data_IF_245540593724
#
_entry.id   IF_245540593724
#
_cell.length_a   1.000
_cell.length_b   1.000
_cell.length_c   1.000
_cell.angle_alpha   90.00
_cell.angle_beta   90.00
_cell.angle_gamma   90.00
#
_symmetry.space_group_name_H-M   'P 1'
#
loop_
_entity.id
_entity.type
_entity.pdbx_description
1 polymer ?
#
# COMPACT_ATOMS: atom_id res chain seq x y z
N UNK A 1 21.80 9.99 -15.76
CA UNK A 1 20.00 10.16 -15.37
C UNK A 1 19.43 8.76 -15.19
N UNK A 2 19.69 8.35 -14.16
CA UNK A 2 18.92 6.76 -14.06
C UNK A 2 17.12 7.15 -13.87
N UNK A 3 16.66 6.59 -14.83
CA UNK A 3 15.50 6.30 -14.63
C UNK A 3 15.19 5.92 -13.41
N UNK A 4 15.08 5.34 -12.38
CA UNK A 4 13.98 4.69 -11.52
C UNK A 4 13.16 4.29 -12.28
N UNK A 5 12.88 2.95 -12.56
CA UNK A 5 12.02 2.08 -13.36
C UNK A 5 10.87 2.15 -12.04
N UNK A 6 9.81 2.31 -12.10
CA UNK A 6 8.88 2.25 -10.82
C UNK A 6 8.36 0.99 -11.08
N UNK A 7 8.68 -0.24 -9.77
CA UNK A 7 8.13 -1.22 -10.20
C UNK A 7 7.06 -1.22 -9.49
N UNK A 8 5.83 -1.72 -9.99
CA UNK A 8 3.99 -1.97 -9.41
C UNK A 8 4.24 -3.15 -8.55
N UNK A 9 4.47 -3.50 -7.94
CA UNK A 9 3.73 -4.81 -6.81
C UNK A 9 2.55 -5.44 -6.50
N UNK A 10 1.76 -6.06 -7.33
CA UNK A 10 0.76 -6.64 -7.48
C UNK A 10 0.90 -7.83 -6.52
N UNK A 11 -0.48 -7.33 -5.46
CA UNK A 11 -1.02 -8.56 -4.39
C UNK A 11 -2.48 -8.27 -4.08
N UNK A 12 -3.53 -9.28 -3.71
CA UNK A 12 -4.33 -9.57 -3.00
C UNK A 12 -5.18 -8.93 -1.88
N UNK A 13 -5.10 -7.75 -1.62
CA UNK A 13 -5.81 -6.83 -0.78
C UNK A 13 -7.12 -7.89 0.40
N UNK A 14 -7.86 -8.56 -0.24
CA UNK A 14 -9.18 -8.86 0.25
C UNK A 14 -8.39 -10.65 1.06
N UNK A 15 -7.58 -10.90 0.26
CA UNK A 15 -6.96 -12.67 0.92
C UNK A 15 -5.74 -11.87 2.20
N UNK A 16 -5.40 -11.21 2.33
CA UNK A 16 -4.26 -10.38 3.09
C UNK A 16 -5.09 -10.22 4.11
N UNK A 17 -6.13 -9.21 4.03
CA UNK A 17 -7.16 -8.41 5.23
C UNK A 17 -7.75 -10.35 5.90
N UNK A 18 -8.09 -11.09 5.23
CA UNK A 18 -8.77 -11.63 6.00
C UNK A 18 -7.68 -13.48 6.40
N UNK A 19 -6.19 -13.43 6.13
CA UNK A 19 -5.31 -13.92 6.93
C UNK A 19 -4.79 -13.26 7.71
N UNK A 20 -5.00 -11.85 7.52
CA UNK A 20 -4.29 -10.85 8.39
C UNK A 20 -5.26 -11.20 10.26
N UNK A 21 -7.09 -11.19 9.58
CA UNK A 21 -7.43 -11.45 10.99
C UNK A 21 -7.67 -9.70 11.56
N UNK A 22 -7.22 -8.63 10.76
CA UNK A 22 -7.44 -7.39 11.53
C UNK A 22 -5.83 -6.88 12.54
N UNK A 23 -4.86 -8.65 12.05
CA UNK A 23 -3.65 -7.67 13.03
C UNK A 23 -2.65 -7.02 12.06
N UNK A 24 -1.95 -5.64 12.44
CA UNK A 24 -2.03 -4.98 11.49
C UNK A 24 -0.52 -5.35 11.57
N UNK A 25 0.35 -5.94 12.57
CA UNK A 25 1.96 -6.29 12.68
C UNK A 25 1.93 -7.93 11.30
N UNK A 26 1.05 -9.26 11.72
CA UNK A 26 1.22 -9.84 10.30
C UNK A 26 0.06 -9.52 9.30
N UNK A 27 0.00 -8.53 8.97
CA UNK A 27 -0.37 -7.71 7.80
C UNK A 27 0.82 -7.09 7.11
N UNK A 28 1.36 -6.75 7.48
CA UNK A 28 2.82 -5.96 6.83
C UNK A 28 3.64 -7.16 6.78
N UNK A 29 3.53 -7.78 7.60
CA UNK A 29 4.71 -9.08 7.83
C UNK A 29 4.40 -10.06 6.68
N UNK A 30 3.12 -10.37 6.67
CA UNK A 30 3.07 -11.58 5.46
C UNK A 30 3.24 -10.57 3.80
N UNK A 31 2.96 -9.43 4.20
CA UNK A 31 2.78 -8.38 2.89
C UNK A 31 4.63 -8.61 1.92
N UNK A 32 5.12 -8.19 3.13
CA UNK A 32 6.65 -8.32 3.17
C UNK A 32 7.45 -9.40 3.05
N UNK A 33 6.84 -10.39 3.11
CA UNK A 33 7.36 -11.98 3.23
C UNK A 33 6.93 -12.04 1.53
N UNK A 34 5.58 -12.01 1.24
CA UNK A 34 5.41 -12.19 -0.13
C UNK A 34 6.09 -10.85 -1.07
N UNK A 35 6.55 -10.05 -0.94
CA UNK A 35 7.11 -8.69 -1.62
C UNK A 35 8.56 -9.26 -1.64
N UNK A 36 9.43 -10.26 -0.51
CA UNK A 36 10.99 -10.36 -0.56
C UNK A 36 10.66 -12.05 -1.25
N UNK A 37 9.65 -12.33 -2.06
CA UNK A 37 9.51 -14.00 -2.91
C UNK A 37 10.00 -14.86 -1.69
N UNK A 38 9.87 -14.82 -0.34
CA UNK A 38 10.62 -15.90 0.49
C UNK A 38 9.61 -16.55 0.81
N UNK A 39 9.89 -18.04 0.71
CA UNK A 39 8.95 -18.86 0.77
C UNK A 39 8.90 -18.65 2.95
N UNK A 40 7.55 -19.14 3.22
CA UNK A 40 7.54 -19.53 4.76
C UNK A 40 8.50 -20.55 5.32
N UNK A 41 9.84 -20.20 6.01
CA UNK A 41 10.37 -21.21 6.92
C UNK A 41 9.24 -21.95 7.90
N UNK A 42 9.70 -23.21 8.39
CA UNK A 42 9.23 -23.71 9.56
C UNK A 42 8.58 -23.31 10.96
N UNK A 43 9.71 -22.17 11.30
CA UNK A 43 9.65 -20.92 12.04
C UNK A 43 9.23 -19.97 12.52
N UNK A 44 8.75 -19.51 10.82
CA UNK A 44 8.31 -18.62 10.72
C UNK A 44 6.70 -17.94 11.40
N UNK A 45 6.50 -16.49 12.16
CA UNK A 45 5.56 -16.61 12.76
C UNK A 45 4.21 -16.23 12.54
N UNK A 46 4.16 -16.08 11.16
CA UNK A 46 2.86 -15.74 9.83
C UNK A 46 3.76 -16.79 8.67
N UNK A 47 2.17 -17.01 8.54
CA UNK A 47 2.36 -17.84 7.18
C UNK A 47 1.14 -17.57 6.34
N UNK A 48 1.19 -17.02 5.32
CA UNK A 48 -0.15 -17.04 4.04
C UNK A 48 -0.34 -18.54 4.05
N UNK A 49 -2.20 -18.71 4.09
CA UNK A 49 -3.01 -19.55 3.61
C UNK A 49 -3.48 -19.26 2.62
N UNK A 50 -3.76 -17.86 2.54
CA UNK A 50 -4.36 -18.23 0.95
C UNK A 50 -3.16 -17.38 -0.07
N UNK A 51 -3.47 -17.69 -1.13
CA UNK A 51 -2.50 -16.80 -2.78
C UNK A 51 -2.73 -15.16 -2.21
N UNK A 52 -1.43 -14.33 -2.26
CA UNK A 52 -1.38 -13.21 -2.59
C UNK A 52 -1.43 -12.48 -3.78
N UNK A 53 -1.36 -13.59 -4.68
CA UNK A 53 -1.70 -12.60 -5.72
C UNK A 53 -2.47 -12.03 -5.79
N UNK A 54 -3.12 -11.11 -6.97
CA UNK A 54 -4.03 -10.46 -6.87
C UNK A 54 -3.76 -9.19 -7.95
N UNK A 55 -4.71 -7.91 -8.30
CA UNK A 55 -5.10 -6.68 -8.46
C UNK A 55 -4.53 -5.52 -7.79
N UNK A 56 -4.94 -5.62 -6.58
CA UNK A 56 -3.85 -5.14 -6.00
C UNK A 56 -2.75 -4.09 -6.00
N UNK A 57 -2.49 -2.90 -5.54
CA UNK A 57 -1.30 -2.57 -6.37
C UNK A 57 -0.03 -1.73 -5.58
N UNK A 58 0.77 -1.91 -5.31
CA UNK A 58 1.65 -0.29 -4.45
C UNK A 58 2.83 -0.21 -5.85
N UNK A 59 3.67 1.01 -5.38
CA UNK A 59 4.58 1.48 -6.30
C UNK A 59 5.40 1.56 -5.85
N UNK A 60 6.83 1.01 -5.69
CA UNK A 60 8.07 1.52 -4.98
C UNK A 60 8.12 0.70 -3.52
N UNK A 61 7.08 -0.13 -3.23
CA UNK A 61 7.08 -0.43 -1.29
C UNK A 61 8.08 -0.62 -0.77
N UNK A 62 9.55 -0.45 -1.24
CA UNK A 62 10.20 -0.72 -0.47
C UNK A 62 10.85 0.32 0.86
N UNK A 63 10.49 1.62 0.79
CA UNK A 63 10.47 2.68 1.71
C UNK A 63 9.50 2.56 2.54
N UNK A 64 8.84 1.93 2.03
CA UNK A 64 7.43 1.97 3.27
C UNK A 64 7.28 1.06 3.78
N UNK A 65 8.07 -0.07 3.63
CA UNK A 65 8.63 -1.28 4.41
C UNK A 65 9.89 -0.79 5.30
N UNK A 66 10.57 0.08 5.50
CA UNK A 66 11.53 0.59 6.13
C UNK A 66 11.27 1.63 6.65
N UNK A 67 10.01 2.29 6.63
CA UNK A 67 9.76 3.06 7.61
C UNK A 67 9.46 2.81 8.90
N UNK A 68 10.02 3.72 10.18
CA UNK A 68 9.47 3.74 11.27
C UNK A 68 8.08 3.88 11.50
N UNK A 69 7.52 4.06 10.96
CA UNK A 69 6.18 4.82 10.93
C UNK A 69 5.16 3.27 11.77
N UNK A 70 4.22 3.46 12.69
CA UNK A 70 3.24 2.97 13.24
C UNK A 70 2.65 2.28 12.36
N UNK A 71 2.98 1.01 12.39
CA UNK A 71 2.09 -0.09 11.92
C UNK A 71 0.70 -0.16 11.14
N UNK A 72 0.06 0.84 11.96
CA UNK A 72 -1.31 1.01 11.59
C UNK A 72 -1.79 2.00 10.53
N UNK A 73 -0.53 2.94 10.68
CA UNK A 73 -0.60 3.96 9.73
C UNK A 73 -0.17 3.58 7.96
N UNK A 74 0.99 2.55 8.26
CA UNK A 74 1.51 1.83 7.20
C UNK A 74 0.52 0.56 6.50
N UNK A 75 -0.70 -0.34 7.05
CA UNK A 75 -1.68 -0.37 7.38
C UNK A 75 -2.79 0.27 6.38
N UNK A 76 -3.17 1.19 6.83
CA UNK A 76 -4.05 2.21 6.48
C UNK A 76 -3.48 2.85 4.75
N UNK A 77 -2.63 3.38 4.52
CA UNK A 77 -1.83 3.61 3.44
C UNK A 77 -1.23 2.25 2.56
N UNK A 78 -1.62 1.07 3.12
CA UNK A 78 -1.29 0.19 2.02
C UNK A 78 -2.86 -0.24 1.51
N UNK A 79 -4.05 0.26 2.46
CA UNK A 79 -5.56 -0.32 1.81
C UNK A 79 -5.78 0.71 1.37
N UNK A 80 -5.43 1.78 1.51
CA UNK A 80 -6.03 2.95 0.45
C UNK A 80 -5.43 2.98 -0.82
N UNK A 81 -4.16 2.90 -0.92
CA UNK A 81 -3.32 2.71 -1.97
C UNK A 81 -4.09 0.90 -2.76
N UNK A 82 -3.57 0.51 -2.22
CA UNK A 82 -4.67 -0.91 -2.86
C UNK A 82 -6.04 -0.85 -3.54
N UNK A 83 -6.68 0.42 -3.43
CA UNK A 83 -8.22 0.45 -3.95
C UNK A 83 -8.27 1.74 -5.50
N UNK A 84 -6.90 1.38 -5.40
CA UNK A 84 -7.02 2.39 -7.04
C UNK A 84 -7.30 1.16 -8.03
N UNK A 85 -7.16 2.19 -8.98
CA UNK A 85 -7.18 1.23 -10.56
C UNK A 85 -5.72 1.81 -10.82
N UNK A 86 -5.41 0.44 -11.29
CA UNK A 86 -4.03 0.11 -11.99
C UNK A 86 -3.90 0.95 -13.42
N UNK A 87 -5.59 0.49 -14.43
CA UNK A 87 -5.68 0.71 -15.70
C UNK A 87 -5.07 2.60 -15.61
N UNK A 88 -5.97 3.48 -14.48
CA UNK A 88 -5.53 4.82 -14.60
C UNK A 88 -3.56 5.19 -14.73
N UNK A 89 -3.33 4.42 -13.34
CA UNK A 89 -1.82 4.41 -13.39
C UNK A 89 -0.64 3.95 -14.86
N UNK A 90 -1.13 2.88 -15.43
CA UNK A 90 -1.10 2.56 -16.73
C UNK A 90 -1.09 3.48 -17.84
N UNK A 91 -1.97 4.34 -18.28
CA UNK A 91 -2.52 5.28 -19.34
C UNK A 91 -2.13 6.88 -18.23
N UNK A 92 -2.44 6.87 -17.27
CA UNK A 92 -2.12 8.40 -17.50
C UNK A 92 -1.20 8.68 -16.36
N UNK A 93 -0.76 7.84 -15.74
CA UNK A 93 0.78 7.78 -14.50
C UNK A 93 -0.23 8.29 -13.06
N UNK A 94 -1.59 8.67 -12.86
CA UNK A 94 -2.08 8.90 -11.71
C UNK A 94 -2.58 7.74 -10.34
N UNK A 95 -1.32 8.39 -9.52
CA UNK A 95 -0.78 7.78 -8.36
C UNK A 95 -1.71 8.00 -7.11
N UNK A 96 -2.77 9.32 -7.39
CA UNK A 96 -3.29 9.98 -6.15
C UNK A 96 -4.65 8.69 -6.56
N UNK A 97 -5.89 9.33 -5.08
CA UNK A 97 -6.36 8.43 -4.91
C UNK A 97 -7.68 9.67 -5.10
N UNK A 98 -8.67 9.37 -5.80
CA UNK A 98 -10.06 10.04 -6.45
C UNK A 98 -10.57 10.17 -5.09
N UNK A 99 -11.32 10.87 -4.23
CA UNK A 99 -12.53 10.84 -3.20
C UNK A 99 -13.88 10.76 -3.41
N UNK A 100 -13.93 11.06 -4.54
CA UNK A 100 -15.25 11.26 -5.35
C UNK A 100 -16.05 9.91 -5.61
N UNK A 101 -15.04 9.00 -6.00
CA UNK A 101 -15.49 7.79 -5.90
C UNK A 101 -15.68 6.74 -4.51
N UNK A 102 -15.37 7.28 -3.25
CA UNK A 102 -14.99 6.70 -2.12
C UNK A 102 -15.67 7.28 -1.29
N UNK A 103 -17.02 7.35 -1.08
CA UNK A 103 -17.35 8.42 0.54
C UNK A 103 -17.54 7.71 1.50
N UNK A 104 -17.36 6.13 1.30
CA UNK A 104 -17.45 5.71 2.51
C UNK A 104 -15.68 5.86 3.19
N UNK A 105 -14.77 6.37 3.00
CA UNK A 105 -13.67 6.83 3.32
C UNK A 105 -13.83 7.82 4.50
N UNK A 106 -13.47 7.51 5.60
CA UNK A 106 -13.34 7.98 6.48
C UNK A 106 -11.80 9.21 6.07
N UNK A 107 -12.53 10.52 6.26
CA UNK A 107 -11.72 11.92 6.29
C UNK A 107 -10.44 11.72 7.68
N UNK A 108 -11.67 12.11 8.57
CA UNK A 108 -10.63 12.10 10.30
C UNK A 108 -9.90 10.85 10.48
N UNK A 109 -10.19 9.92 9.86
CA UNK A 109 -8.79 9.08 10.65
C UNK A 109 -7.91 8.44 9.74
N UNK A 110 -7.70 9.19 8.55
CA UNK A 110 -6.92 9.17 7.48
C UNK A 110 -5.74 10.19 7.94
N UNK A 111 -6.65 11.83 8.04
CA UNK A 111 -5.95 12.68 8.32
C UNK A 111 -4.84 12.83 9.48
N UNK A 112 -4.59 11.75 10.23
CA UNK A 112 -3.49 11.82 11.29
C UNK A 112 -2.79 11.02 10.66
N UNK A 113 -2.30 10.34 9.69
CA UNK A 113 -1.94 9.77 8.92
C UNK A 113 -0.70 10.29 8.36
N UNK A 114 0.69 10.26 8.91
CA UNK A 114 1.79 11.25 7.88
C UNK A 114 2.26 10.71 6.63
N UNK A 115 1.80 9.26 6.37
CA UNK A 115 2.26 9.00 5.00
C UNK A 115 1.00 9.10 3.91
N UNK A 116 -0.04 9.94 4.22
CA UNK A 116 -0.99 10.43 3.42
C UNK A 116 -0.63 12.14 3.43
N UNK A 117 -1.05 12.49 1.97
CA UNK A 117 -1.50 13.90 2.05
C UNK A 117 -3.16 13.98 1.24
N UNK A 118 -3.48 14.46 1.99
CA UNK A 118 -5.47 14.98 1.34
C UNK A 118 -5.22 16.51 0.81
N UNK A 119 -5.33 16.01 -0.51
CA UNK A 119 -5.30 17.39 -0.91
C UNK A 119 -6.81 18.25 -1.51
N UNK A 120 -7.75 18.23 -0.89
CA UNK A 120 -9.10 18.76 -1.23
C UNK A 120 -10.09 17.64 -1.27
N UNK A 121 -10.24 17.28 -2.70
CA UNK A 121 -10.60 15.58 -3.08
C UNK A 121 -9.80 14.92 -3.53
N UNK A 122 -8.08 14.16 -3.32
CA UNK A 122 -7.43 13.45 -3.64
C UNK A 122 -6.66 13.15 -1.92
N UNK A 123 -6.79 12.14 -2.31
CA UNK A 123 -5.51 11.23 -1.59
C UNK A 123 -3.84 10.97 -2.71
N UNK A 124 -2.98 11.71 -2.04
CA UNK A 124 -1.64 11.45 -2.41
C UNK A 124 -0.99 10.67 -1.56
N UNK A 125 0.04 9.70 -2.04
CA UNK A 125 1.01 8.63 -1.57
C UNK A 125 2.04 9.30 -1.56
N UNK A 126 2.48 9.17 -0.32
CA UNK A 126 4.02 10.05 0.06
C UNK A 126 5.41 9.11 -0.76
N UNK A 127 5.13 7.76 -0.81
CA UNK A 127 6.03 7.11 -1.21
C UNK A 127 5.91 6.99 -2.65
N UNK A 128 4.72 7.22 -3.11
CA UNK A 128 4.23 6.75 -4.69
C UNK A 128 4.31 8.04 -5.46
N UNK A 129 3.81 9.04 -5.02
CA UNK A 129 4.03 10.52 -5.95
C UNK A 129 5.34 10.96 -6.43
N UNK A 130 5.84 10.96 -7.58
CA UNK A 130 6.62 10.85 -8.47
C UNK A 130 7.39 12.52 -8.62
N UNK A 131 6.31 13.53 -7.86
CA UNK A 131 6.54 14.56 -7.47
C UNK A 131 7.03 15.17 -6.15
N UNK A 132 7.84 14.15 -5.87
CA UNK A 132 8.86 14.63 -4.27
C UNK A 132 9.38 15.94 -4.14
N UNK A 133 7.98 17.14 -4.18
CA UNK A 133 8.61 18.51 -4.22
C UNK A 133 7.98 18.55 -2.54
N UNK A 134 8.68 17.81 -1.83
CA UNK A 134 8.40 17.80 -0.19
C UNK A 134 9.61 18.74 -0.14
N UNK A 135 9.28 19.96 -0.44
CA UNK A 135 10.28 20.92 0.35
C UNK A 135 10.09 21.25 1.79
#
# INVERSE_FOLDING_TARGET
MFRREIMAFFFNLENLEKDSCNNSEKFVTLLKHFYAGKLPRRYDKYKSKLSLAGKSFLLNPEPLFKSKIDIAYIVQYIKLAARRDYTLYKHYKVTSLQLSYYPDINLAAIKTNPLLKITGSEIHFLYEDKENKWH
#
